data_IF_681360841154
#
_entry.id   IF_681360841154
#
_cell.length_a   1.000
_cell.length_b   1.000
_cell.length_c   1.000
_cell.angle_alpha   90.00
_cell.angle_beta   90.00
_cell.angle_gamma   90.00
#
_symmetry.space_group_name_H-M   'P 1'
#
loop_
_entity.id
_entity.type
_entity.pdbx_description
1 polymer ?
#
# COMPACT_ATOMS: atom_id res chain seq x y z
N UNK A 1 -16.61 2.12 0.47
CA UNK A 1 -17.78 2.45 -1.05
C UNK A 1 -18.20 3.36 -0.63
N UNK A 2 -19.17 3.49 0.51
CA UNK A 2 -19.76 4.10 0.86
C UNK A 2 -19.44 5.64 1.49
N UNK A 3 -18.38 5.26 2.75
CA UNK A 3 -17.76 6.63 2.87
C UNK A 3 -16.69 7.35 2.01
N UNK A 4 -16.05 6.64 0.91
CA UNK A 4 -15.34 7.33 0.28
C UNK A 4 -16.25 8.18 -0.06
N UNK A 5 -17.38 7.91 -1.07
CA UNK A 5 -18.38 8.69 -1.98
C UNK A 5 -19.09 9.93 -1.03
N UNK A 6 -19.00 9.40 0.27
CA UNK A 6 -19.59 10.75 1.25
C UNK A 6 -18.26 11.70 1.61
N UNK A 7 -16.96 11.27 1.39
CA UNK A 7 -16.18 12.24 2.35
C UNK A 7 -16.18 12.11 3.44
N UNK A 8 -16.07 10.56 3.82
CA UNK A 8 -15.93 10.52 5.34
C UNK A 8 -15.71 9.14 5.63
N UNK A 9 -14.10 9.05 5.23
CA UNK A 9 -12.96 8.11 5.22
C UNK A 9 -12.21 8.95 6.53
N UNK A 10 -12.15 7.90 7.52
CA UNK A 10 -10.74 8.64 8.43
C UNK A 10 -9.53 9.12 7.64
N UNK A 11 -8.79 9.86 8.40
CA UNK A 11 -7.57 10.25 7.94
C UNK A 11 -6.63 8.91 7.21
N UNK A 12 -6.53 7.49 7.61
CA UNK A 12 -5.96 6.40 7.71
C UNK A 12 -7.44 5.44 7.92
N UNK A 13 -7.37 4.31 6.60
CA UNK A 13 -8.29 3.51 6.25
C UNK A 13 -7.04 2.40 5.38
N UNK A 14 -7.38 0.97 6.48
CA UNK A 14 -7.29 0.10 5.99
C UNK A 14 -8.20 -0.83 5.41
N UNK A 15 -8.05 -1.44 4.23
CA UNK A 15 -9.37 -1.92 3.82
C UNK A 15 -8.31 -3.18 3.26
N UNK A 16 -8.64 -4.76 3.52
CA UNK A 16 -8.48 -6.00 3.73
C UNK A 16 -9.91 -6.75 3.17
N UNK A 17 -9.64 -7.01 1.77
CA UNK A 17 -11.30 -8.06 1.47
C UNK A 17 -11.18 -9.03 2.17
N UNK A 18 -12.38 -9.24 2.13
CA UNK A 18 -12.83 -10.77 2.73
C UNK A 18 -12.81 -11.70 1.89
N UNK A 19 -12.72 -12.88 2.33
CA UNK A 19 -12.27 -14.39 2.09
C UNK A 19 -13.23 -14.44 0.21
N UNK A 20 -12.44 -14.53 -0.76
CA UNK A 20 -13.06 -15.09 -2.20
C UNK A 20 -12.76 -13.61 -3.10
N UNK A 21 -12.28 -12.66 -2.48
CA UNK A 21 -11.39 -11.39 -3.13
C UNK A 21 -10.41 -10.98 -2.41
N UNK A 22 -9.75 -11.71 -1.85
CA UNK A 22 -8.48 -10.79 -1.67
C UNK A 22 -7.22 -11.69 -2.27
N UNK A 23 -7.19 -12.26 -3.42
CA UNK A 23 -5.52 -13.10 -3.98
C UNK A 23 -5.16 -14.26 -3.54
N UNK A 24 -6.13 -14.60 -2.43
CA UNK A 24 -5.45 -16.06 -1.45
C UNK A 24 -4.73 -16.89 -2.12
N UNK A 25 -3.71 -17.76 -2.46
CA UNK A 25 -4.01 -18.92 -3.01
C UNK A 25 -5.04 -20.14 -3.27
N UNK A 26 -5.82 -20.71 -3.44
CA UNK A 26 -6.32 -21.23 -3.26
C UNK A 26 -8.01 -21.32 -3.34
N UNK A 27 -8.34 -19.82 -2.36
CA UNK A 27 -9.18 -19.15 -2.25
C UNK A 27 -10.20 -18.11 -2.93
N UNK A 28 -8.89 -17.35 -3.89
CA UNK A 28 -9.47 -16.44 -4.61
C UNK A 28 -9.26 -16.68 -5.97
N UNK A 29 -9.66 -15.59 -6.84
CA UNK A 29 -9.07 -15.59 -8.34
C UNK A 29 -8.55 -14.07 -8.05
N UNK A 30 -7.46 -13.51 -9.20
CA UNK A 30 -7.06 -12.51 -9.03
C UNK A 30 -7.60 -11.95 -9.62
N UNK A 31 -8.33 -12.16 -10.97
CA UNK A 31 -9.69 -11.55 -11.73
C UNK A 31 -10.57 -10.84 -10.91
N UNK A 32 -11.50 -11.25 -10.09
CA UNK A 32 -12.85 -11.24 -9.37
C UNK A 32 -12.03 -10.38 -8.13
N UNK A 33 -11.09 -10.27 -7.79
CA UNK A 33 -10.24 -9.34 -6.58
C UNK A 33 -9.96 -7.95 -7.05
N UNK A 34 -8.88 -8.41 -8.27
CA UNK A 34 -8.76 -6.68 -9.04
C UNK A 34 -9.73 -6.04 -9.53
N UNK A 35 -10.88 -6.71 -9.56
CA UNK A 35 -12.10 -6.24 -10.05
C UNK A 35 -12.89 -5.32 -8.60
N UNK A 36 -12.16 -6.04 -7.80
CA UNK A 36 -12.90 -5.45 -6.56
C UNK A 36 -11.89 -3.87 -6.43
N UNK A 37 -10.61 -4.30 -5.99
CA UNK A 37 -9.73 -3.37 -5.95
C UNK A 37 -10.20 -2.25 -6.89
N UNK A 38 -10.41 -2.33 -8.01
CA UNK A 38 -10.77 -1.00 -8.86
C UNK A 38 -11.61 -0.54 -8.57
N UNK A 39 -12.53 -0.84 -8.02
CA UNK A 39 -14.47 -0.32 -7.93
C UNK A 39 -13.66 0.47 -5.99
N UNK A 40 -13.35 0.01 -5.35
CA UNK A 40 -12.46 0.44 -4.12
C UNK A 40 -11.62 1.81 -4.46
N UNK A 41 -11.22 1.61 -4.98
CA UNK A 41 -9.79 2.62 -6.00
C UNK A 41 -11.14 3.85 -6.37
N UNK A 42 -11.71 3.40 -7.16
CA UNK A 42 -12.36 4.35 -8.17
C UNK A 42 -13.12 5.13 -6.85
N UNK A 43 -13.67 4.42 -5.85
CA UNK A 43 -14.63 5.16 -5.07
C UNK A 43 -14.00 6.46 -4.40
N UNK A 44 -12.45 5.88 -3.84
CA UNK A 44 -12.22 7.07 -3.49
C UNK A 44 -11.23 8.12 -4.74
N UNK A 45 -11.37 7.68 -5.30
CA UNK A 45 -11.15 8.97 -6.83
C UNK A 45 -11.96 10.02 -7.37
N UNK A 46 -13.09 9.38 -7.28
CA UNK A 46 -14.25 9.81 -7.33
C UNK A 46 -14.98 10.61 -6.64
N UNK A 47 -14.45 10.28 -4.88
CA UNK A 47 -14.28 11.09 -3.81
C UNK A 47 -14.35 12.54 -4.00
N UNK A 48 -15.10 13.01 -2.47
CA UNK A 48 -14.92 14.48 -2.10
C UNK A 48 -13.44 14.60 -1.93
N UNK A 49 -12.78 13.84 -1.32
CA UNK A 49 -11.59 13.43 -1.03
C UNK A 49 -10.57 13.20 -2.06
N UNK A 50 -10.63 13.32 -3.02
CA UNK A 50 -9.93 12.47 -4.13
C UNK A 50 -8.52 13.51 -4.05
N UNK A 51 -8.53 14.81 -4.28
CA UNK A 51 -7.57 15.75 -3.98
C UNK A 51 -6.67 15.82 -3.38
N UNK A 52 -6.46 15.07 -2.62
CA UNK A 52 -6.08 14.85 -1.06
C UNK A 52 -5.61 13.52 -0.67
N UNK A 53 -6.43 12.65 -1.24
CA UNK A 53 -6.24 10.86 -1.36
C UNK A 53 -4.86 10.44 -1.67
N UNK A 54 -4.45 9.55 -0.66
CA UNK A 54 -3.17 8.66 -1.59
C UNK A 54 -3.67 7.12 -1.10
N UNK A 55 -3.57 6.22 -1.94
CA UNK A 55 -3.74 5.07 -2.01
C UNK A 55 -2.90 4.06 -2.10
N UNK A 56 -2.23 3.27 -1.62
CA UNK A 56 -1.55 2.42 -1.57
C UNK A 56 -2.25 1.03 -1.80
N UNK A 57 -1.53 0.65 -3.26
CA UNK A 57 -2.58 -0.79 -3.16
C UNK A 57 -1.22 -1.85 -3.01
N UNK A 58 -1.41 -2.75 -2.50
CA UNK A 58 -0.13 -4.01 -2.00
C UNK A 58 -0.48 -5.03 -1.42
N UNK A 59 0.30 -6.48 -1.38
CA UNK A 59 0.53 -7.15 -0.74
C UNK A 59 -0.06 -7.66 1.02
N UNK A 60 -0.12 -8.61 1.67
CA UNK A 60 0.16 -8.36 2.85
C UNK A 60 1.48 -9.03 3.36
N UNK A 61 1.98 -9.98 2.50
CA UNK A 61 2.47 -11.72 2.17
C UNK A 61 2.73 -11.75 0.84
N UNK A 62 3.71 -12.79 0.08
CA UNK A 62 4.28 -13.15 -0.67
C UNK A 62 3.21 -14.15 -1.22
N UNK A 63 2.37 -14.64 -0.07
CA UNK A 63 1.58 -15.90 -0.82
C UNK A 63 1.51 -17.40 -1.12
N UNK A 64 2.76 -17.79 -0.54
CA UNK A 64 3.78 -18.73 -0.77
C UNK A 64 4.28 -18.75 -2.58
N UNK A 65 4.25 -17.87 -3.42
CA UNK A 65 4.50 -17.66 -4.78
C UNK A 65 6.05 -17.49 -4.66
N UNK A 66 6.59 -18.06 -5.45
CA UNK A 66 8.65 -18.34 -5.57
C UNK A 66 8.63 -16.48 -6.37
N UNK A 67 9.75 -16.28 -5.90
CA UNK A 67 10.75 -15.18 -5.93
C UNK A 67 12.39 -15.17 -6.71
N UNK A 68 12.25 -15.20 -7.30
CA UNK A 68 13.80 -15.68 -8.37
C UNK A 68 14.81 -14.18 -7.15
N UNK A 69 14.50 -13.69 -6.58
CA UNK A 69 15.65 -12.49 -5.81
C UNK A 69 15.54 -12.90 -4.17
N UNK A 70 16.65 -13.12 -3.92
CA UNK A 70 17.07 -13.28 -2.56
C UNK A 70 16.06 -12.11 -1.67
N UNK A 71 15.23 -12.40 -0.62
CA UNK A 71 15.34 -11.28 0.23
C UNK A 71 16.40 -10.83 1.08
N UNK A 72 16.33 -9.52 1.33
CA UNK A 72 17.62 -8.60 2.19
C UNK A 72 17.49 -9.32 3.43
N UNK A 73 18.27 -9.61 4.53
CA UNK A 73 18.20 -9.57 5.74
C UNK A 73 18.71 -8.67 6.71
N UNK A 74 17.32 -7.95 6.94
CA UNK A 74 17.54 -6.74 7.61
C UNK A 74 17.52 -7.03 9.59
N UNK A 75 16.82 -7.85 9.55
CA UNK A 75 16.66 -7.92 10.77
C UNK A 75 15.89 -9.71 11.19
N UNK A 76 15.83 -10.27 12.30
CA UNK A 76 15.30 -11.83 12.66
C UNK A 76 13.87 -12.11 12.01
N UNK A 77 13.05 -11.04 11.91
CA UNK A 77 11.84 -10.78 11.21
C UNK A 77 11.48 -11.00 9.64
N UNK A 78 12.59 -10.39 9.09
CA UNK A 78 11.98 -10.36 7.84
C UNK A 78 13.37 -8.81 7.46
N UNK A 79 12.92 -8.52 6.00
CA UNK A 79 11.56 -8.75 5.43
C UNK A 79 11.81 -10.19 4.73
N UNK A 80 10.22 -10.65 3.63
CA UNK A 80 10.39 -12.00 3.32
C UNK A 80 10.26 -11.55 1.51
N UNK A 81 10.12 -12.35 0.36
CA UNK A 81 10.21 -11.72 -0.31
C UNK A 81 9.34 -10.83 -1.27
N UNK A 82 9.74 -10.42 -2.48
CA UNK A 82 9.32 -9.49 -2.74
C UNK A 82 7.80 -9.22 -2.79
N UNK A 83 7.34 -8.35 -2.87
CA UNK A 83 5.65 -7.75 -2.98
C UNK A 83 5.18 -7.08 -4.02
N UNK A 84 4.31 -6.85 -4.97
CA UNK A 84 4.15 -5.88 -5.51
C UNK A 84 3.56 -4.23 -4.99
N UNK A 85 3.78 -3.42 -5.09
CA UNK A 85 3.12 -2.20 -4.73
C UNK A 85 2.65 -0.76 -5.69
N UNK A 86 1.36 -0.59 -5.63
CA UNK A 86 1.17 0.23 -6.41
C UNK A 86 0.50 1.77 -6.03
N UNK A 87 0.96 2.58 -6.04
CA UNK A 87 0.55 3.62 -5.51
C UNK A 87 0.46 4.89 -6.67
N UNK A 88 -1.26 5.61 -5.59
CA UNK A 88 -2.32 6.11 -6.64
C UNK A 88 -2.31 7.29 -6.01
N UNK A 89 -3.02 8.63 -7.01
CA UNK A 89 -3.12 9.45 -6.04
C UNK A 89 -2.36 10.71 -6.81
N UNK A 90 -3.08 11.86 -6.54
CA UNK A 90 -2.09 13.11 -6.99
C UNK A 90 -0.95 13.62 -6.54
N UNK A 91 -0.25 12.69 -5.74
CA UNK A 91 0.81 13.16 -4.89
C UNK A 91 1.86 12.03 -5.75
N UNK A 92 1.03 10.98 -6.96
CA UNK A 92 2.12 10.13 -7.04
C UNK A 92 2.69 10.24 -8.02
N UNK A 93 4.14 10.06 -8.56
CA UNK A 93 4.78 10.43 -9.60
C UNK A 93 3.58 9.22 -11.11
N UNK A 94 3.39 9.89 -12.00
CA UNK A 94 2.72 9.16 -12.76
C UNK A 94 3.75 8.48 -13.95
N UNK A 95 2.98 7.63 -14.38
CA UNK A 95 4.04 6.28 -15.14
C UNK A 95 5.11 5.93 -15.20
N UNK A 96 5.44 6.11 -13.96
CA UNK A 96 7.19 5.93 -13.04
C UNK A 96 7.09 4.09 -12.18
N UNK A 97 8.19 3.87 -12.44
CA UNK A 97 8.49 2.84 -12.32
C UNK A 97 9.52 2.71 -10.94
N UNK A 98 9.32 2.62 -9.84
CA UNK A 98 10.21 3.49 -8.92
C UNK A 98 11.09 1.87 -8.45
N UNK A 99 12.46 1.91 -8.49
CA UNK A 99 13.65 0.95 -7.97
C UNK A 99 14.02 1.06 -6.97
N UNK A 100 13.69 1.85 -6.00
CA UNK A 100 13.80 2.09 -4.41
C UNK A 100 13.52 1.03 -3.89
N UNK A 101 13.62 0.47 -2.73
CA UNK A 101 13.91 -0.67 -1.86
C UNK A 101 13.24 -0.55 -1.21
N UNK A 102 11.64 -0.57 -0.85
CA UNK A 102 10.72 -0.44 0.15
C UNK A 102 10.14 -1.90 0.64
N UNK A 103 9.89 -1.57 1.53
CA UNK A 103 8.96 -2.51 2.54
C UNK A 103 7.63 -2.19 3.58
N UNK A 104 6.80 -3.59 4.06
CA UNK A 104 5.88 -2.86 4.44
C UNK A 104 5.59 -2.01 5.07
N UNK A 105 6.68 -2.22 6.16
CA UNK A 105 6.95 -0.61 7.16
C UNK A 105 6.75 1.01 6.84
N UNK A 106 7.04 0.40 5.16
CA UNK A 106 7.40 2.32 5.03
C UNK A 106 6.13 2.76 5.05
N UNK A 107 4.76 2.13 4.74
CA UNK A 107 3.75 2.15 4.71
C UNK A 107 3.25 3.29 6.59
N UNK A 108 3.70 2.58 7.26
CA UNK A 108 3.96 3.15 8.76
C UNK A 108 4.59 4.17 8.74
N UNK A 109 5.97 4.21 8.25
CA UNK A 109 6.94 5.16 8.17
C UNK A 109 6.38 6.36 7.57
N UNK A 110 5.88 6.40 6.45
CA UNK A 110 4.81 7.69 5.94
C UNK A 110 4.06 7.87 6.68
N UNK A 111 2.48 7.12 7.37
CA UNK A 111 1.75 7.44 8.50
C UNK A 111 2.86 8.06 9.47
N UNK A 112 4.02 8.46 9.95
CA UNK A 112 4.76 8.85 11.12
C UNK A 112 4.82 10.23 10.84
N UNK A 113 5.59 10.08 9.76
CA UNK A 113 6.32 11.47 8.96
C UNK A 113 4.90 12.47 8.72
N UNK A 114 3.84 11.78 8.11
CA UNK A 114 2.78 12.50 7.97
C UNK A 114 2.26 13.49 8.73
N UNK A 115 2.16 12.49 9.76
CA UNK A 115 1.46 12.95 11.07
C UNK A 115 2.10 13.58 12.70
N UNK A 116 3.63 13.85 12.27
CA UNK A 116 4.87 13.91 13.38
C UNK A 116 4.43 13.12 14.73
N UNK A 117 4.09 11.38 14.21
CA UNK A 117 4.38 10.65 15.10
C UNK A 117 5.70 9.76 15.43
N UNK A 118 5.51 9.20 16.97
CA UNK A 118 7.17 8.94 17.29
C UNK A 118 6.93 7.61 16.50
N UNK A 119 7.96 7.09 15.93
CA UNK A 119 8.37 5.64 15.46
C UNK A 119 8.06 4.66 16.69
N UNK A 120 7.77 3.62 16.30
CA UNK A 120 7.03 2.38 17.07
C UNK A 120 8.54 1.61 17.70
N UNK A 121 9.66 1.22 16.34
CA UNK A 121 10.63 0.84 16.31
C UNK A 121 11.97 1.59 15.58
N UNK A 122 12.54 0.62 15.86
CA UNK A 122 14.18 1.02 15.04
C UNK A 122 13.84 0.78 13.59
N UNK A 123 13.14 -0.49 13.60
CA UNK A 123 12.71 -0.69 11.41
C UNK A 123 12.20 0.53 11.20
N UNK A 124 10.91 0.75 11.53
CA UNK A 124 9.78 2.04 10.89
C UNK A 124 10.31 3.27 10.90
N UNK A 125 11.36 3.33 12.05
CA UNK A 125 12.32 5.05 12.00
C UNK A 125 12.87 5.16 10.54
N UNK A 126 13.77 3.59 10.33
CA UNK A 126 14.78 3.89 9.50
C UNK A 126 13.96 3.41 7.52
N UNK A 127 13.10 3.07 7.74
CA UNK A 127 12.12 2.77 6.44
C UNK A 127 11.99 3.94 5.85
N UNK A 128 12.13 3.63 4.70
CA UNK A 128 12.08 5.01 3.27
C UNK A 128 10.06 5.11 3.44
N UNK A 129 9.94 6.41 3.55
CA UNK A 129 8.28 6.62 3.68
C UNK A 129 7.99 6.83 2.23
N UNK A 130 7.97 6.41 1.30
CA UNK A 130 8.08 6.39 -0.39
C UNK A 130 8.62 7.94 -1.04
N UNK A 131 9.47 8.36 0.27
CA UNK A 131 10.28 9.89 -0.51
C UNK A 131 10.20 9.40 -2.12
N UNK A 132 10.45 8.85 -3.14
CA UNK A 132 10.79 8.87 -4.35
C UNK A 132 9.95 8.48 -5.31
N UNK A 133 8.52 8.06 -4.83
CA UNK A 133 7.40 7.44 -5.53
C UNK A 133 6.48 8.83 -5.38
N UNK A 134 6.48 9.61 -4.28
CA UNK A 134 5.75 11.05 -4.33
C UNK A 134 6.62 12.88 -4.94
N UNK A 135 5.51 13.41 -5.09
CA UNK A 135 5.75 14.21 -5.28
C UNK A 135 4.98 15.63 -4.66
N UNK A 136 5.81 16.25 -3.81
CA UNK A 136 4.82 17.49 -2.97
C UNK A 136 5.44 18.75 -3.61
N UNK A 137 4.59 19.47 -4.35
CA UNK A 137 4.78 20.76 -5.19
C UNK A 137 4.28 22.10 -3.65
#
# INVERSE_FOLDING_TARGET
>A
IKAAKAGTLPSVSFVKPGGGNDEHPGSSDVYSSEQLAVKLINAVLDGPNAKDALVILTYDEFGGFFDHVTPPVIDRWGPGSRIPAIIIGPFAKKGDVDHTQYETVSILSFIEHRWAIEPLAERDKHANPFRNALIFN
#
